data_IF_672813922835
#
_entry.id   IF_672813922835
#
_cell.length_a   1.000
_cell.length_b   1.000
_cell.length_c   1.000
_cell.angle_alpha   90.00
_cell.angle_beta   90.00
_cell.angle_gamma   90.00
#
_symmetry.space_group_name_H-M   'P 1'
#
loop_
_entity.id
_entity.type
_entity.pdbx_description
1 polymer ?
#
# COMPACT_ATOMS: atom_id res chain seq x y z
N UNK A 1 7.33 -5.16 -7.26
CA UNK A 1 6.61 -4.17 -6.73
C UNK A 1 6.84 -2.83 -7.40
N UNK A 2 5.86 -1.92 -6.66
CA UNK A 2 5.88 -0.37 -7.11
C UNK A 2 7.63 0.11 -6.91
N UNK A 3 8.40 -0.43 -6.10
CA UNK A 3 9.78 0.42 -5.62
C UNK A 3 10.94 -0.83 -5.95
N UNK A 4 11.75 -1.20 -6.93
CA UNK A 4 12.42 -2.19 -6.99
C UNK A 4 13.80 -2.19 -5.56
N UNK A 5 14.18 -0.63 -5.41
CA UNK A 5 15.55 -0.15 -4.70
C UNK A 5 14.45 -0.43 -3.21
N UNK A 6 13.80 -0.01 -2.83
CA UNK A 6 13.39 -0.17 -1.50
C UNK A 6 12.94 -1.65 -1.13
N UNK A 7 12.94 -2.57 -1.70
CA UNK A 7 12.46 -4.17 -1.80
C UNK A 7 13.90 -4.34 -2.00
N UNK A 8 14.71 -4.15 -2.49
CA UNK A 8 15.80 -4.70 -2.23
C UNK A 8 16.99 -4.38 -1.03
N UNK A 9 16.60 -3.14 -0.49
CA UNK A 9 16.98 -2.85 0.65
C UNK A 9 16.22 -3.19 1.98
N UNK A 10 15.28 -3.56 1.91
CA UNK A 10 14.40 -4.42 2.85
C UNK A 10 14.91 -5.57 3.10
N UNK A 11 15.06 -6.26 1.61
CA UNK A 11 15.74 -7.82 1.59
C UNK A 11 17.06 -7.80 2.17
N UNK A 12 17.45 -7.16 1.93
CA UNK A 12 19.44 -6.64 2.63
C UNK A 12 19.15 -6.90 3.86
N UNK A 13 17.94 -5.63 4.68
CA UNK A 13 18.08 -5.19 6.16
C UNK A 13 17.75 -6.88 6.77
N UNK A 14 16.41 -7.30 6.35
CA UNK A 14 16.07 -8.29 6.73
C UNK A 14 17.17 -9.74 6.75
N UNK A 15 17.75 -10.09 5.95
CA UNK A 15 18.80 -10.95 5.69
C UNK A 15 20.71 -10.82 6.76
N UNK A 16 20.24 -9.48 7.03
CA UNK A 16 21.56 -8.90 7.97
C UNK A 16 21.04 -9.19 9.34
N UNK A 17 19.65 -9.03 9.31
CA UNK A 17 19.07 -9.25 10.75
C UNK A 17 19.01 -10.79 11.43
N UNK A 18 19.90 -10.54 12.87
CA UNK A 18 20.19 -12.20 13.46
C UNK A 18 19.02 -12.76 14.36
N UNK A 19 17.80 -13.10 13.55
CA UNK A 19 16.64 -13.17 14.16
C UNK A 19 15.67 -13.34 13.16
N UNK A 20 14.26 -13.96 13.48
CA UNK A 20 12.86 -13.95 12.31
C UNK A 20 12.71 -12.54 11.57
N UNK A 21 12.97 -12.28 10.28
CA UNK A 21 12.43 -11.32 9.67
C UNK A 21 11.16 -11.88 9.21
N UNK A 22 10.25 -10.28 8.96
CA UNK A 22 9.07 -10.64 7.73
C UNK A 22 9.21 -9.52 6.71
N UNK A 23 8.70 -9.88 6.00
CA UNK A 23 8.55 -8.99 4.64
C UNK A 23 7.10 -9.36 3.84
N UNK A 24 6.11 -8.14 4.24
CA UNK A 24 4.56 -7.89 3.70
C UNK A 24 4.83 -7.45 2.55
N UNK A 25 4.53 -8.05 1.14
CA UNK A 25 4.12 -7.59 -0.10
C UNK A 25 2.96 -7.59 -0.63
N UNK A 26 2.74 -6.21 -1.33
CA UNK A 26 1.37 -6.22 -1.98
C UNK A 26 1.47 -6.49 -3.26
N UNK A 27 0.04 -7.72 -3.72
CA UNK A 27 0.66 -8.04 -5.44
C UNK A 27 -1.01 -7.73 -5.62
N UNK A 28 -1.50 -7.79 -6.63
CA UNK A 28 -2.73 -7.62 -7.74
C UNK A 28 -2.63 -9.78 -7.88
N UNK A 29 -4.40 -9.80 -7.00
CA UNK A 29 -5.04 -11.28 -7.07
C UNK A 29 -5.11 -11.30 -8.49
N UNK A 30 -4.93 -12.72 -9.26
CA UNK A 30 -5.18 -13.24 -10.66
C UNK A 30 -6.80 -13.44 -10.74
N UNK A 31 -7.16 -14.12 -9.05
CA UNK A 31 -8.21 -14.57 -9.08
C UNK A 31 -9.83 -13.39 -9.52
N UNK A 32 -9.55 -12.22 -8.68
CA UNK A 32 -9.83 -11.16 -8.72
C UNK A 32 -9.87 -9.86 -9.97
N UNK A 33 -9.12 -9.68 -10.24
CA UNK A 33 -8.10 -9.24 -11.28
C UNK A 33 -8.00 -7.59 -11.28
N UNK A 34 -7.44 -6.97 -12.50
CA UNK A 34 -7.90 -5.82 -12.30
C UNK A 34 -8.23 -5.07 -14.06
N UNK A 35 -9.03 -4.17 -14.08
CA UNK A 35 -9.39 -3.33 -14.94
C UNK A 35 -9.05 -3.47 -16.20
N UNK A 36 -7.66 -2.99 -16.07
CA UNK A 36 -6.59 -2.63 -17.49
C UNK A 36 -5.86 -4.30 -17.45
N UNK A 37 -6.23 -5.08 -16.89
CA UNK A 37 -5.71 -6.39 -17.39
C UNK A 37 -4.66 -6.80 -16.81
N UNK A 38 -4.23 -7.90 -16.30
CA UNK A 38 -3.15 -8.73 -15.48
C UNK A 38 -1.35 -8.52 -15.78
N UNK A 39 -1.10 -7.92 -17.39
CA UNK A 39 -0.12 -7.51 -18.04
C UNK A 39 0.20 -5.91 -17.06
N UNK A 40 -0.84 -5.40 -16.73
CA UNK A 40 -0.59 -4.36 -15.91
C UNK A 40 -0.25 -4.33 -14.67
N UNK A 41 -0.55 -5.62 -13.80
CA UNK A 41 0.22 -5.88 -12.68
C UNK A 41 1.69 -4.90 -11.55
N UNK A 42 2.31 -4.96 -12.50
CA UNK A 42 3.57 -3.53 -11.83
C UNK A 42 3.01 -1.98 -11.81
N UNK A 43 2.52 -1.57 -12.64
CA UNK A 43 1.41 -0.21 -12.75
C UNK A 43 0.86 -0.37 -11.55
N UNK A 44 -0.10 -1.26 -11.53
CA UNK A 44 -1.10 -1.44 -10.42
C UNK A 44 -0.26 -1.48 -9.06
N UNK A 45 0.96 -1.95 -9.26
CA UNK A 45 1.33 -2.12 -7.75
C UNK A 45 2.24 -0.86 -7.51
N UNK A 46 2.56 0.16 -7.99
CA UNK A 46 2.57 1.77 -7.88
C UNK A 46 1.51 2.35 -8.00
N UNK A 47 0.44 2.00 -8.56
CA UNK A 47 -0.46 3.16 -8.21
C UNK A 47 -1.25 3.49 -6.69
N UNK A 48 -0.92 1.56 -6.53
CA UNK A 48 -1.22 1.01 -5.08
C UNK A 48 -0.96 2.21 -3.81
N UNK A 49 0.67 2.47 -4.20
CA UNK A 49 1.52 3.05 -3.21
C UNK A 49 1.60 4.64 -3.41
N UNK A 50 1.06 4.91 -5.03
CA UNK A 50 0.92 6.77 -5.35
C UNK A 50 -0.48 7.29 -4.67
N UNK A 51 -1.44 6.16 -4.42
CA UNK A 51 -3.10 6.45 -4.18
C UNK A 51 -2.39 6.47 -2.22
N UNK A 52 -1.94 6.00 -1.83
CA UNK A 52 -1.78 5.54 -0.09
C UNK A 52 -2.48 4.37 -0.55
N UNK A 53 -2.89 3.34 -0.80
CA UNK A 53 -3.29 1.95 -0.65
C UNK A 53 -2.99 1.10 0.09
N UNK A 54 -0.99 1.33 -0.57
CA UNK A 54 -0.08 0.41 -0.46
C UNK A 54 1.29 1.24 0.40
N UNK A 55 1.42 1.55 2.06
CA UNK A 55 2.16 2.33 2.31
C UNK A 55 3.64 1.54 2.36
N UNK A 56 4.81 1.77 1.97
CA UNK A 56 6.19 1.51 2.38
C UNK A 56 6.85 1.99 3.43
N UNK A 57 7.50 0.49 4.20
CA UNK A 57 7.95 1.52 5.44
C UNK A 57 8.75 -0.06 5.65
N UNK A 58 9.95 0.30 6.94
CA UNK A 58 10.94 -0.75 7.16
C UNK A 58 10.72 -0.53 8.61
N UNK A 59 11.06 -1.67 9.81
CA UNK A 59 10.50 -1.01 10.85
C UNK A 59 12.46 -1.78 11.31
N UNK A 60 12.44 -1.14 12.30
CA UNK A 60 14.61 -1.66 12.59
C UNK A 60 14.38 -2.07 14.21
N UNK A 61 14.12 -2.85 14.39
CA UNK A 61 14.38 -3.59 15.82
C UNK A 61 15.13 -2.97 17.15
N UNK A 62 16.63 -2.78 16.04
CA UNK A 62 17.72 -2.57 16.78
C UNK A 62 17.99 -0.77 17.77
N UNK A 63 17.68 -0.06 16.55
CA UNK A 63 17.65 1.33 16.78
C UNK A 63 15.90 1.62 17.31
N UNK A 64 15.13 0.93 17.18
CA UNK A 64 13.55 1.07 17.44
C UNK A 64 12.98 2.03 16.76
N UNK A 65 13.43 2.04 15.45
CA UNK A 65 13.28 3.19 14.52
C UNK A 65 11.62 2.80 13.08
N UNK A 66 11.14 3.53 12.59
CA UNK A 66 10.26 3.15 11.53
C UNK A 66 10.85 4.22 10.46
N UNK A 67 11.44 3.46 9.19
CA UNK A 67 11.60 4.04 8.89
C UNK A 67 10.31 4.17 6.96
N UNK A 68 9.83 5.78 7.00
CA UNK A 68 8.73 5.86 6.21
C UNK A 68 9.41 5.89 4.89
N UNK A 69 9.25 4.62 3.74
CA UNK A 69 9.90 4.70 2.43
C UNK A 69 8.74 5.40 1.54
N UNK A 70 7.46 5.07 2.02
CA UNK A 70 6.35 6.02 1.13
C UNK A 70 6.43 7.50 0.77
N UNK A 71 6.27 8.32 -0.10
CA UNK A 71 6.32 9.63 0.02
C UNK A 71 4.66 10.16 0.08
N UNK A 72 4.05 11.11 0.34
CA UNK A 72 3.27 11.28 0.81
C UNK A 72 1.97 11.28 -0.78
N UNK A 73 1.20 10.73 -0.43
CA UNK A 73 0.38 9.87 -1.77
C UNK A 73 -0.22 11.18 -2.41
N UNK A 74 -0.25 10.93 -3.65
CA UNK A 74 -0.37 12.16 -5.09
C UNK A 74 -1.52 11.51 -5.60
N UNK A 75 -1.91 10.29 -5.76
CA UNK A 75 -2.59 10.06 -6.75
C UNK A 75 -4.11 9.83 -5.99
N UNK A 76 -5.70 9.85 -6.38
CA UNK A 76 -6.58 9.61 -6.55
C UNK A 76 -6.85 8.42 -5.69
N UNK A 77 -7.71 8.29 -4.41
CA UNK A 77 -8.06 6.87 -3.87
C UNK A 77 -8.75 5.89 -4.28
N UNK A 78 -9.73 6.85 -4.64
CA UNK A 78 -11.09 5.75 -5.26
C UNK A 78 -10.66 5.76 -6.91
N UNK A 79 -10.15 6.10 -7.22
CA UNK A 79 -10.06 6.27 -8.61
C UNK A 79 -8.94 4.73 -8.95
N UNK A 80 -8.23 4.09 -7.78
CA UNK A 80 -7.59 3.22 -7.67
C UNK A 80 -8.28 2.19 -7.19
N UNK A 81 -9.28 2.33 -5.99
CA UNK A 81 -9.75 1.28 -5.62
C UNK A 81 -10.72 0.84 -7.06
N UNK A 82 -11.65 1.83 -7.94
CA UNK A 82 -12.41 0.92 -8.90
C UNK A 82 -11.59 0.15 -9.98
N UNK A 83 -9.85 0.88 -10.12
CA UNK A 83 -8.85 -0.14 -10.85
C UNK A 83 -8.85 -1.51 -10.38
N UNK A 84 -9.47 -2.12 -9.08
CA UNK A 84 -9.51 -3.81 -8.61
C UNK A 84 -10.78 -3.95 -8.62
N UNK A 85 -10.77 -5.09 -9.36
CA UNK A 85 -12.15 -5.71 -9.88
C UNK A 85 -12.98 -5.97 -8.27
N UNK A 86 -12.05 -6.45 -7.32
CA UNK A 86 -12.76 -6.74 -6.33
C UNK A 86 -13.63 -5.75 -5.66
N UNK A 87 -12.89 -4.16 -5.50
CA UNK A 87 -13.79 -2.91 -5.32
C UNK A 87 -14.73 -2.89 -6.12
N UNK A 88 -14.36 -2.56 -7.24
CA UNK A 88 -15.29 -1.87 -8.55
C UNK A 88 -17.10 -3.12 -8.89
N UNK A 89 -16.82 -4.29 -8.54
CA UNK A 89 -17.69 -4.84 -8.28
C UNK A 89 -19.07 -4.32 -7.39
N UNK A 90 -18.35 -3.63 -6.20
CA UNK A 90 -19.56 -2.78 -4.94
C UNK A 90 -20.28 -2.17 -6.06
N UNK A 91 -19.90 -1.27 -6.80
CA UNK A 91 -20.94 -0.46 -7.49
C UNK A 91 -21.88 -1.17 -8.14
N UNK A 92 -21.81 -2.23 -8.66
CA UNK A 92 -23.16 -3.58 -9.54
C UNK A 92 -23.72 -4.25 -7.88
N UNK A 93 -22.97 -4.24 -6.94
CA UNK A 93 -23.44 -5.55 -6.37
C UNK A 93 -24.22 -4.67 -4.93
N UNK A 94 -23.51 -3.91 -4.57
CA UNK A 94 -24.16 -2.54 -3.39
C UNK A 94 -24.17 -1.14 -3.56
N UNK A 95 -24.65 -0.67 -5.05
CA UNK A 95 -24.68 0.44 -5.27
C UNK A 95 -24.59 1.77 -3.89
N UNK A 96 -26.44 1.21 -3.16
CA UNK A 96 -26.52 2.38 -2.54
C UNK A 96 -25.03 2.19 -1.00
N UNK A 97 -24.08 1.71 -1.22
CA UNK A 97 -22.99 1.85 0.07
C UNK A 97 -22.11 1.85 -0.31
N UNK A 98 -21.90 1.72 -2.00
CA UNK A 98 -20.12 1.61 -2.75
C UNK A 98 -19.63 3.26 -2.17
N UNK A 99 -20.10 4.03 -2.52
CA UNK A 99 -19.54 5.25 -2.65
C UNK A 99 -19.20 6.00 -0.88
N UNK A 100 -20.06 5.59 -0.14
CA UNK A 100 -19.77 5.24 1.40
C UNK A 100 -18.49 4.75 1.61
N UNK A 101 -18.21 3.28 1.81
CA UNK A 101 -17.70 2.58 1.74
C UNK A 101 -16.48 3.35 0.66
N UNK A 102 -16.17 3.73 0.17
CA UNK A 102 -14.96 4.44 -0.59
C UNK A 102 -14.49 5.25 -0.07
N UNK A 103 -15.31 6.44 0.72
CA UNK A 103 -15.32 7.81 1.17
C UNK A 103 -14.34 7.09 2.60
N UNK A 104 -14.68 6.11 3.04
CA UNK A 104 -14.35 5.80 4.50
C UNK A 104 -13.30 4.93 4.01
N UNK A 105 -13.17 4.27 3.25
CA UNK A 105 -11.44 3.86 3.04
C UNK A 105 -10.71 4.90 2.85
N UNK A 106 -10.84 5.64 2.07
CA UNK A 106 -9.54 6.83 1.34
C UNK A 106 -10.00 7.66 3.07
N UNK A 107 -10.62 8.18 3.69
CA UNK A 107 -10.53 8.53 5.18
C UNK A 107 -9.46 7.98 6.18
N UNK A 108 -9.70 6.36 6.16
CA UNK A 108 -8.95 5.64 6.71
C UNK A 108 -7.14 5.19 6.36
N UNK A 109 -7.64 5.33 4.90
CA UNK A 109 -5.68 5.58 4.33
C UNK A 109 -5.39 6.28 5.32
N UNK A 110 -5.74 7.85 4.72
CA UNK A 110 -4.78 9.24 5.02
C UNK A 110 -4.69 8.94 6.68
N UNK A 111 -5.45 8.54 7.43
CA UNK A 111 -5.47 8.43 8.88
C UNK A 111 -4.09 7.52 9.13
N UNK A 112 -4.10 6.03 8.26
CA UNK A 112 -3.08 5.58 8.08
C UNK A 112 -1.67 5.90 7.91
N UNK A 113 -1.79 6.62 6.76
CA UNK A 113 -0.55 7.43 6.39
C UNK A 113 0.05 7.96 7.65
N UNK A 114 -0.77 9.23 7.95
CA UNK A 114 -0.73 10.23 9.04
C UNK A 114 0.04 9.52 10.47
N UNK A 115 -0.19 8.99 10.55
CA UNK A 115 0.06 7.73 11.69
C UNK A 115 1.47 7.16 11.45
N UNK A 116 1.91 6.16 10.16
CA UNK A 116 3.28 5.81 9.94
C UNK A 116 4.23 6.92 10.08
N UNK A 117 3.80 8.33 9.49
CA UNK A 117 4.52 9.44 9.46
C UNK A 117 4.86 10.06 10.67
N UNK A 118 3.66 10.19 11.55
CA UNK A 118 4.16 10.20 12.94
C UNK A 118 4.89 9.34 13.81
N UNK A 119 4.91 8.28 13.60
CA UNK A 119 5.74 7.31 14.21
C UNK A 119 7.03 7.29 14.15
N UNK A 120 7.60 7.62 12.38
CA UNK A 120 8.80 8.01 11.58
C UNK A 120 9.65 9.31 12.48
N UNK A 121 8.99 10.19 12.65
CA UNK A 121 9.13 11.81 13.09
C UNK A 121 9.13 11.90 14.24
N UNK A 122 8.70 10.93 15.40
CA UNK A 122 8.78 10.60 16.70
C UNK A 122 10.61 10.00 16.75
N UNK A 123 10.99 9.70 15.92
CA UNK A 123 12.37 8.52 16.06
C UNK A 123 13.61 9.66 15.54
N UNK A 124 13.83 10.86 14.97
CA UNK A 124 14.05 11.93 14.39
C UNK A 124 14.78 12.39 15.50
#
# INVERSE_FOLDING_TARGET
>A
GANPAQLMKAIKEAEAHKGPSLIVCYAPCISHGIKTGMSNAQAEMKAAVDAGYWILYRWDPKEKVLHLDSKEPNKDFTTFLRGEVRYSALDITFPENAEMLFSEAEVASKERYEFYKNLADQNK
#
